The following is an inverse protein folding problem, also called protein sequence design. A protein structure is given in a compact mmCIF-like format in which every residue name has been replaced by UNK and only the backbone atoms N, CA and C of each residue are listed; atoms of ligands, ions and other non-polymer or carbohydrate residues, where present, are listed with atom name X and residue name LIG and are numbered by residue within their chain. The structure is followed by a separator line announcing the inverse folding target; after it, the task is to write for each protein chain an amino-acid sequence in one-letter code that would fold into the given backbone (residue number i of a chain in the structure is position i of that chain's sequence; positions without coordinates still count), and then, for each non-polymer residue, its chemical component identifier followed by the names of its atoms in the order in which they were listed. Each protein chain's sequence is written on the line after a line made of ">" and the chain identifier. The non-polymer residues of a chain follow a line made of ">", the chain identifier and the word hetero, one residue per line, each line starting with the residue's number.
data_IF_371563155420
#
_entry.id   IF_371563155420
#
_cell.length_a   1.000
_cell.length_b   1.000
_cell.length_c   1.000
_cell.angle_alpha   90.00
_cell.angle_beta   90.00
_cell.angle_gamma   90.00
#
_symmetry.space_group_name_H-M   'P 1'
#
loop_
_entity.id
_entity.type
_entity.pdbx_description
1 polymer ?
#
# COMPACT_ATOMS: atom_id res chain seq x y z
N UNK A 1 1.36 -19.31 -24.10
CA UNK A 1 1.59 -18.61 -23.04
C UNK A 1 1.09 -19.50 -21.83
N UNK A 2 1.70 -20.76 -22.04
CA UNK A 2 1.58 -21.68 -20.86
C UNK A 2 2.95 -22.44 -20.75
N UNK A 3 3.74 -22.15 -19.20
CA UNK A 3 5.24 -22.15 -19.16
C UNK A 3 5.66 -20.88 -18.65
N UNK A 4 5.36 -19.90 -18.68
CA UNK A 4 6.32 -19.13 -17.45
C UNK A 4 5.92 -18.83 -15.99
N UNK A 5 6.81 -19.54 -15.61
CA UNK A 5 7.16 -19.77 -14.12
C UNK A 5 7.07 -18.34 -13.53
N UNK A 6 6.15 -17.97 -12.64
CA UNK A 6 6.28 -16.61 -11.41
C UNK A 6 6.74 -16.60 -10.27
N UNK A 7 8.28 -16.76 -10.23
CA UNK A 7 8.66 -16.97 -8.62
C UNK A 7 8.09 -15.92 -7.91
N UNK A 8 7.68 -15.00 -8.40
CA UNK A 8 6.96 -14.16 -7.39
C UNK A 8 5.85 -14.56 -6.70
N UNK A 9 4.79 -15.19 -7.40
CA UNK A 9 3.89 -15.61 -6.76
C UNK A 9 4.03 -16.84 -5.99
N UNK A 10 5.00 -17.12 -5.44
CA UNK A 10 5.11 -18.45 -4.64
C UNK A 10 6.09 -17.62 -3.43
N UNK A 11 6.54 -16.40 -3.61
CA UNK A 11 7.30 -15.28 -2.34
C UNK A 11 6.45 -14.52 -1.75
N UNK A 12 5.99 -14.91 -0.60
CA UNK A 12 5.53 -14.63 0.78
C UNK A 12 5.40 -12.44 0.70
N UNK A 13 6.98 -12.52 0.60
CA UNK A 13 7.23 -11.10 1.08
C UNK A 13 7.18 -10.31 0.10
N UNK A 14 7.19 -10.90 -1.47
CA UNK A 14 6.97 -10.34 -2.62
C UNK A 14 5.49 -10.05 -2.77
N UNK A 15 4.51 -10.86 -2.28
CA UNK A 15 3.27 -10.91 -2.51
C UNK A 15 2.87 -9.59 -1.17
N UNK A 16 3.44 -9.62 0.06
CA UNK A 16 2.73 -8.90 1.10
C UNK A 16 2.95 -7.12 0.48
N UNK A 17 4.44 -7.20 -0.51
CA UNK A 17 4.50 -6.01 -1.65
C UNK A 17 3.98 -5.39 -2.43
N UNK A 18 3.43 -6.77 -3.05
CA UNK A 18 2.50 -6.61 -3.79
C UNK A 18 0.66 -6.19 -3.41
N UNK A 19 0.59 -6.77 -2.72
CA UNK A 19 -0.93 -6.53 -2.16
C UNK A 19 -0.97 -4.75 -1.39
N UNK A 20 -0.03 -4.57 -0.89
CA UNK A 20 0.26 -2.89 -0.15
C UNK A 20 0.48 -1.60 -1.24
N UNK A 21 1.07 -2.20 -2.33
CA UNK A 21 1.07 -1.35 -3.75
C UNK A 21 -0.66 -1.31 -4.36
N UNK A 22 -1.19 -2.41 -4.27
CA UNK A 22 -2.87 -2.12 -4.98
C UNK A 22 -3.39 -1.58 -3.98
N UNK A 23 -3.30 -1.70 -2.81
CA UNK A 23 -3.84 -0.84 -1.12
C UNK A 23 -3.74 0.95 -1.78
N UNK A 24 -2.66 0.97 -2.16
CA UNK A 24 -1.64 2.20 -2.05
C UNK A 24 -2.17 3.12 -3.59
N UNK A 25 -2.19 2.27 -4.70
CA UNK A 25 -2.57 2.76 -5.82
C UNK A 25 -3.76 3.22 -5.75
N UNK A 26 -5.17 2.30 -4.75
CA UNK A 26 -6.33 2.82 -4.91
C UNK A 26 -6.06 4.17 -4.32
N UNK A 27 -5.86 4.49 -3.27
CA UNK A 27 -5.73 5.61 -2.39
C UNK A 27 -5.07 6.92 -3.12
N UNK A 28 -4.51 6.64 -4.25
CA UNK A 28 -3.24 7.53 -5.19
C UNK A 28 -4.73 8.33 -6.01
N UNK A 29 -5.69 7.32 -6.64
CA UNK A 29 -6.76 7.36 -7.72
C UNK A 29 -6.63 8.13 -7.29
N UNK A 30 -8.00 9.16 -6.03
CA UNK A 30 -8.82 9.96 -5.74
C UNK A 30 -7.61 11.55 -6.06
N UNK A 31 -6.51 11.33 -5.88
CA UNK A 31 -5.51 12.36 -5.71
C UNK A 31 -5.11 12.88 -6.86
N UNK A 32 -5.35 11.28 -7.91
CA UNK A 32 -5.05 11.47 -9.47
C UNK A 32 -5.80 12.57 -10.14
N UNK A 33 -7.22 11.38 -9.87
CA UNK A 33 -8.30 12.68 -10.39
C UNK A 33 -8.46 13.97 -10.28
N UNK A 34 -8.05 14.19 -8.76
CA UNK A 34 -8.01 15.78 -8.56
C UNK A 34 -7.28 16.30 -9.14
N UNK A 35 -6.03 16.19 -9.19
CA UNK A 35 -4.74 16.75 -10.14
C UNK A 35 -5.40 16.61 -11.53
N UNK A 36 -5.75 15.70 -12.20
CA UNK A 36 -6.27 16.25 -13.95
C UNK A 36 -7.32 17.10 -13.73
N UNK A 37 -7.71 17.83 -14.72
CA UNK A 37 -9.15 18.34 -15.31
C UNK A 37 -8.74 19.72 -15.51
N UNK A 38 -9.52 20.89 -16.10
CA UNK A 38 -9.63 22.42 -16.02
C UNK A 38 -10.18 22.93 -14.53
N UNK A 39 -9.87 23.86 -14.24
CA UNK A 39 -10.51 24.65 -13.39
C UNK A 39 -10.23 24.11 -11.75
N UNK A 40 -9.02 23.31 -11.60
CA UNK A 40 -8.09 23.65 -10.28
C UNK A 40 -7.62 24.67 -10.27
N UNK A 41 -7.69 25.66 -9.07
CA UNK A 41 -6.53 26.99 -8.77
C UNK A 41 -5.02 26.03 -8.29
N UNK A 42 -3.82 26.50 -8.33
CA UNK A 42 -2.83 25.67 -7.81
C UNK A 42 -2.97 25.82 -5.92
N UNK A 43 -3.64 26.67 -5.30
CA UNK A 43 -3.73 26.59 -4.02
C UNK A 43 -4.72 25.15 -3.70
N UNK A 44 -5.70 24.94 -4.59
CA UNK A 44 -6.52 23.74 -4.42
C UNK A 44 -5.47 22.24 -4.53
N UNK A 45 -4.71 22.29 -5.69
CA UNK A 45 -4.27 21.40 -5.86
C UNK A 45 -2.64 21.28 -5.03
N UNK A 46 -2.28 21.90 -4.78
CA UNK A 46 -1.21 21.74 -3.41
C UNK A 46 -1.95 20.98 -1.83
N UNK A 47 -3.37 21.74 -2.12
CA UNK A 47 -4.09 21.63 -1.07
C UNK A 47 -4.51 19.62 -0.81
N UNK A 48 -4.58 19.56 -2.07
CA UNK A 48 -4.80 18.10 -2.10
C UNK A 48 -3.88 17.45 -2.20
N UNK A 49 -2.27 17.98 -2.47
CA UNK A 49 -1.21 17.05 -2.34
C UNK A 49 -0.76 17.29 -0.72
N UNK A 50 -0.90 18.08 -0.06
CA UNK A 50 -0.56 18.26 1.32
C UNK A 50 -1.31 17.47 2.35
N UNK A 51 -2.99 17.12 1.86
CA UNK A 51 -3.71 15.83 2.77
C UNK A 51 -3.18 14.78 2.13
N UNK A 52 -2.50 14.45 0.74
CA UNK A 52 -2.37 12.94 0.60
C UNK A 52 -1.01 12.74 1.53
N UNK A 53 -0.43 13.39 1.62
CA UNK A 53 1.10 13.44 2.53
C UNK A 53 0.71 13.04 3.58
N UNK A 54 -0.06 13.59 4.35
CA UNK A 54 -0.46 13.67 5.82
C UNK A 54 -1.23 12.40 5.62
N UNK A 55 -1.59 11.35 4.91
CA UNK A 55 -2.42 10.25 4.51
C UNK A 55 -1.19 9.07 4.41
N UNK A 56 -0.24 9.82 3.77
CA UNK A 56 1.10 9.07 3.57
C UNK A 56 1.70 8.17 4.50
N UNK A 57 1.67 9.61 5.74
CA UNK A 57 2.55 9.60 7.38
C UNK A 57 1.48 8.57 7.70
N UNK A 58 0.18 8.83 8.09
CA UNK A 58 -0.82 8.02 8.82
C UNK A 58 -0.74 6.26 8.36
N UNK A 59 -0.27 5.96 7.06
CA UNK A 59 -0.26 5.23 6.84
C UNK A 59 1.07 4.64 6.93
N UNK A 60 2.28 4.67 7.00
CA UNK A 60 3.01 4.52 7.68
C UNK A 60 3.01 4.10 9.14
N UNK A 61 2.46 4.94 10.06
CA UNK A 61 2.11 4.69 11.39
C UNK A 61 1.16 3.52 11.57
N UNK A 62 -0.17 3.40 10.70
CA UNK A 62 -1.11 1.95 10.74
C UNK A 62 -0.24 1.01 10.08
N UNK A 63 0.71 0.70 9.08
CA UNK A 63 1.93 -0.52 9.40
C UNK A 63 2.51 -1.06 10.21
N UNK A 64 3.59 0.00 10.96
CA UNK A 64 4.37 -0.22 11.77
C UNK A 64 3.62 -0.70 12.85
N UNK A 65 2.19 -0.74 13.30
CA UNK A 65 1.41 -0.50 14.50
C UNK A 65 0.74 -1.93 14.16
N UNK A 66 0.73 -2.71 12.68
CA UNK A 66 0.08 -3.50 12.46
C UNK A 66 -1.63 -3.41 12.45
N UNK A 67 -1.88 -2.51 12.35
CA UNK A 67 -3.58 -2.38 12.21
C UNK A 67 -4.13 -2.60 10.94
N UNK A 68 -3.35 -2.16 9.92
CA UNK A 68 -3.93 -2.16 8.15
C UNK A 68 -5.40 -1.81 8.51
N UNK A 69 -5.82 -0.52 9.13
CA UNK A 69 -7.45 -0.28 8.54
C UNK A 69 -7.31 0.47 7.28
N UNK A 70 -6.32 1.11 6.55
CA UNK A 70 -6.49 1.31 5.32
C UNK A 70 -5.51 0.32 3.79
N UNK A 71 -5.69 -0.67 4.43
CA UNK A 71 -4.71 -1.63 3.90
C UNK A 71 -5.80 -3.21 3.46
N UNK A 72 -6.66 -3.49 2.84
CA UNK A 72 -7.72 -4.50 2.98
C UNK A 72 -7.30 -5.33 2.16
N UNK A 73 -5.98 -4.67 1.30
CA UNK A 73 -6.31 -6.35 0.29
C UNK A 73 -4.87 -6.99 1.63
N UNK A 74 -4.04 -6.40 1.53
CA UNK A 74 -2.80 -6.74 2.81
C UNK A 74 -2.96 -6.95 3.44
N UNK A 75 -4.36 -7.07 4.38
CA UNK A 75 -5.25 -7.55 5.14
C UNK A 75 -5.60 -9.06 5.23
N UNK A 76 -6.14 -8.77 4.11
CA UNK A 76 -6.79 -10.25 3.39
C UNK A 76 -6.09 -11.32 3.57
N UNK A 77 -5.17 -10.82 2.59
CA UNK A 77 -3.61 -11.76 2.20
C UNK A 77 -3.24 -12.25 3.89
N UNK A 78 -2.66 -11.08 4.85
CA UNK A 78 -2.37 -11.28 5.85
C UNK A 78 -3.13 -12.35 7.33
N UNK A 79 -4.35 -12.56 6.73
CA UNK A 79 -5.29 -13.16 7.67
C UNK A 79 -5.59 -14.91 6.40
N UNK A 80 -5.32 -14.62 5.51
CA UNK A 80 -5.10 -16.03 4.37
C UNK A 80 -4.08 -15.93 5.11
N UNK A 81 -2.73 -15.95 5.00
CA UNK A 81 -1.75 -16.78 5.69
C UNK A 81 -1.23 -17.42 6.89
N UNK A 82 -1.81 -16.27 7.56
CA UNK A 82 -2.26 -16.84 9.16
C UNK A 82 -2.91 -18.03 9.24
N UNK A 83 -3.86 -17.81 8.41
CA UNK A 83 -5.16 -19.23 8.39
C UNK A 83 -4.52 -20.71 8.34
N UNK A 84 -3.69 -20.82 7.05
CA UNK A 84 -2.47 -21.42 6.30
C UNK A 84 -1.93 -21.74 7.39
N UNK A 85 -0.73 -20.95 7.98
CA UNK A 85 0.16 -21.32 8.80
C UNK A 85 -0.08 -20.34 9.89
N UNK A 86 -0.28 -20.90 11.42
CA UNK A 86 -0.51 -19.50 12.63
C UNK A 86 0.92 -19.59 13.27
N UNK A 87 1.85 -20.06 12.42
CA UNK A 87 3.58 -19.65 13.11
C UNK A 87 4.03 -19.36 12.10
N UNK A 88 3.23 -18.96 11.06
CA UNK A 88 4.04 -17.90 9.90
C UNK A 88 4.34 -16.67 10.42
N UNK A 89 5.22 -16.03 10.92
CA UNK A 89 5.39 -14.60 10.86
C UNK A 89 6.02 -13.69 9.75
N UNK A 90 4.64 -12.72 9.91
CA UNK A 90 4.63 -11.85 8.38
C UNK A 90 5.51 -10.39 9.17
N UNK A 91 6.80 -10.50 8.46
CA UNK A 91 7.47 -9.22 8.61
C UNK A 91 7.12 -7.64 8.12
N UNK A 92 5.88 -7.03 8.36
CA UNK A 92 5.86 -5.90 8.26
C UNK A 92 6.54 -4.69 8.88
N UNK A 93 7.65 -4.42 9.16
CA UNK A 93 8.36 -3.70 9.48
C UNK A 93 9.32 -3.33 7.89
N UNK A 94 9.85 -4.00 7.31
CA UNK A 94 10.00 -4.12 5.74
C UNK A 94 9.04 -3.79 4.88
N UNK A 95 7.61 -3.53 5.11
CA UNK A 95 6.24 -3.07 4.46
C UNK A 95 6.95 -1.59 4.70
N UNK A 96 6.94 -0.74 5.79
CA UNK A 96 7.03 0.17 6.57
C UNK A 96 8.20 0.84 5.78
N UNK A 97 9.54 0.28 5.90
CA UNK A 97 10.27 0.65 5.27
C UNK A 97 10.78 0.82 3.38
N UNK A 98 9.58 -0.22 3.01
CA UNK A 98 9.30 -0.10 1.39
C UNK A 98 8.37 1.18 1.30
N UNK A 99 6.98 1.91 2.32
CA UNK A 99 6.34 2.89 2.13
C UNK A 99 7.24 4.17 2.41
N UNK A 100 8.06 4.24 2.85
CA UNK A 100 9.03 5.47 3.32
C UNK A 100 9.83 5.70 2.36
N UNK A 101 9.88 4.83 1.50
CA UNK A 101 11.25 5.16 0.04
C UNK A 101 10.32 5.91 -1.05
N UNK A 102 9.03 5.57 -0.55
CA UNK A 102 7.83 6.20 -2.24
C UNK A 102 7.74 7.95 -1.46
N UNK A 103 8.10 8.31 -0.52
CA UNK A 103 7.88 9.94 0.41
C UNK A 103 9.33 10.28 0.66
N UNK A 104 10.53 9.35 -0.26
CA UNK A 104 12.12 10.63 -0.39
C UNK A 104 12.02 11.01 -1.64
#
# INVERSE_FOLDING_TARGET
>A
MKNVEHPELANTEWLLKFCSLVDMTEHLNPLNVKMQGVGNTVLSLQQAVFAFENKLELFIADIETGRLLHFEKLGEFKDACTASDPAQHLDLQQLAGFTSNLLN
#
